data_IF_017652645190
#
_entry.id   IF_017652645190
#
_cell.length_a   1.000
_cell.length_b   1.000
_cell.length_c   1.000
_cell.angle_alpha   90.00
_cell.angle_beta   90.00
_cell.angle_gamma   90.00
#
_symmetry.space_group_name_H-M   'P 1'
#
loop_
_entity.id
_entity.type
_entity.pdbx_description
1 polymer ?
#
# COMPACT_ATOMS: atom_id res chain seq x y z
N UNK A 1 -13.24 -21.81 -18.32
CA UNK A 1 -13.49 -20.29 -17.85
C UNK A 1 -11.85 -20.22 -17.77
N UNK A 2 -12.12 -18.61 -18.47
CA UNK A 2 -10.87 -18.21 -18.80
C UNK A 2 -10.74 -16.77 -17.51
N UNK A 3 -10.06 -17.33 -16.38
CA UNK A 3 -10.08 -16.50 -15.41
C UNK A 3 -9.25 -15.07 -15.94
N UNK A 4 -9.75 -13.77 -15.81
CA UNK A 4 -9.19 -12.45 -16.18
C UNK A 4 -7.70 -12.56 -15.78
N UNK A 5 -6.92 -12.51 -16.24
CA UNK A 5 -5.51 -12.08 -15.87
C UNK A 5 -5.50 -11.26 -14.89
N UNK A 6 -4.85 -11.48 -13.75
CA UNK A 6 -4.65 -10.55 -12.29
C UNK A 6 -4.21 -8.81 -13.26
N UNK A 7 -4.95 -8.19 -12.96
CA UNK A 7 -4.77 -6.60 -13.51
C UNK A 7 -3.22 -5.92 -13.12
N UNK A 8 -2.76 -6.54 -12.12
CA UNK A 8 -1.32 -5.67 -11.11
C UNK A 8 -0.07 -7.03 -11.63
N UNK A 9 0.67 -6.38 -12.15
CA UNK A 9 2.41 -7.20 -12.39
C UNK A 9 2.93 -7.28 -11.10
N UNK A 10 3.70 -7.98 -10.83
CA UNK A 10 4.68 -8.12 -9.72
C UNK A 10 5.83 -8.44 -9.89
N UNK A 11 6.91 -7.67 -9.12
CA UNK A 11 8.13 -8.07 -9.60
C UNK A 11 8.98 -7.50 -8.48
N UNK A 12 10.10 -7.96 -8.05
CA UNK A 12 10.92 -7.86 -7.44
C UNK A 12 12.46 -7.00 -7.99
N UNK A 13 13.06 -5.99 -7.68
CA UNK A 13 14.00 -5.20 -7.95
C UNK A 13 13.13 -4.03 -8.66
N UNK A 14 13.73 -3.38 -9.93
CA UNK A 14 13.84 -1.97 -10.68
C UNK A 14 11.61 -2.03 -10.68
N UNK A 15 11.44 -0.84 -10.78
CA UNK A 15 9.78 -0.84 -11.07
C UNK A 15 9.55 -0.89 -12.97
N UNK A 16 9.15 -1.39 -13.07
CA UNK A 16 8.92 -1.80 -15.15
C UNK A 16 8.31 -0.53 -15.55
N UNK A 17 7.05 0.05 -14.58
CA UNK A 17 6.28 1.16 -14.70
C UNK A 17 7.30 2.63 -15.22
N UNK A 18 6.94 3.14 -16.01
CA UNK A 18 7.49 4.79 -15.95
C UNK A 18 6.98 5.54 -15.24
N UNK A 19 5.87 5.44 -14.48
CA UNK A 19 5.34 6.23 -13.75
C UNK A 19 4.96 5.60 -12.18
N UNK A 20 5.50 6.05 -10.76
CA UNK A 20 5.27 5.34 -10.42
C UNK A 20 5.37 6.45 -8.55
N UNK A 21 4.38 5.39 -7.68
CA UNK A 21 4.87 6.29 -6.50
C UNK A 21 5.57 4.96 -5.34
N UNK A 22 6.49 5.58 -4.89
CA UNK A 22 7.28 4.85 -3.72
C UNK A 22 5.81 4.90 -2.40
N UNK A 23 6.16 3.40 -1.53
CA UNK A 23 5.82 3.20 -1.12
C UNK A 23 6.37 2.86 0.26
N UNK A 24 6.35 4.30 1.36
CA UNK A 24 7.81 3.93 2.46
C UNK A 24 6.76 3.83 3.80
N UNK A 25 6.95 2.65 4.60
CA UNK A 25 6.50 2.28 5.58
C UNK A 25 7.12 2.77 6.52
N UNK A 26 6.27 3.47 7.78
CA UNK A 26 6.56 4.36 8.50
C UNK A 26 6.40 3.81 9.96
N UNK A 27 7.06 3.88 11.15
CA UNK A 27 7.02 3.09 12.41
C UNK A 27 7.10 4.49 13.29
N UNK A 28 6.09 4.16 14.58
CA UNK A 28 5.68 5.66 15.17
C UNK A 28 7.21 5.58 16.21
N UNK A 29 7.70 4.66 16.38
CA UNK A 29 8.97 4.69 17.74
C UNK A 29 10.16 4.54 17.22
N UNK A 30 9.65 4.78 15.44
CA UNK A 30 11.39 5.03 14.15
C UNK A 30 10.54 6.32 13.67
N UNK A 31 10.23 7.11 13.70
CA UNK A 31 9.60 8.15 12.77
C UNK A 31 10.79 8.96 12.42
N UNK A 32 11.09 9.19 11.13
CA UNK A 32 12.46 9.87 10.40
C UNK A 32 12.38 11.28 11.16
N UNK A 33 13.31 11.87 11.36
CA UNK A 33 13.33 13.08 11.77
C UNK A 33 13.30 13.88 10.47
N UNK A 34 14.13 13.64 9.39
CA UNK A 34 13.81 14.28 8.21
C UNK A 34 12.34 14.66 7.83
N UNK A 35 11.47 13.85 8.34
CA UNK A 35 9.74 13.52 7.86
C UNK A 35 9.75 14.89 8.84
N UNK A 36 10.02 14.72 10.34
CA UNK A 36 9.25 15.72 11.18
C UNK A 36 9.75 17.07 11.16
N UNK A 37 10.96 17.28 10.28
CA UNK A 37 11.48 18.65 9.90
C UNK A 37 10.53 19.41 8.29
N UNK A 38 10.37 17.97 7.81
CA UNK A 38 9.84 18.77 6.24
C UNK A 38 8.47 19.05 6.34
N UNK A 39 7.63 17.77 7.35
CA UNK A 39 6.16 18.09 7.36
C UNK A 39 5.73 18.50 9.00
N UNK A 40 6.50 19.20 9.22
CA UNK A 40 6.65 20.09 10.41
C UNK A 40 4.87 20.34 11.49
N UNK A 41 4.03 21.15 10.70
CA UNK A 41 2.75 21.36 10.87
C UNK A 41 1.95 19.73 10.93
N UNK A 42 2.08 19.22 9.99
CA UNK A 42 1.58 18.07 9.86
C UNK A 42 2.32 16.93 10.90
N UNK A 43 3.07 16.89 11.51
CA UNK A 43 3.58 15.82 12.63
C UNK A 43 3.06 16.61 13.86
N UNK A 44 3.04 18.16 14.22
CA UNK A 44 3.05 18.50 15.18
C UNK A 44 1.67 19.13 15.26
N UNK A 45 0.71 18.71 14.43
CA UNK A 45 -0.76 18.41 14.50
C UNK A 45 -1.39 17.26 14.76
N UNK A 46 -0.36 15.81 14.78
CA UNK A 46 -1.10 15.18 14.97
C UNK A 46 -1.39 14.18 13.75
N UNK A 47 -1.53 14.74 12.18
CA UNK A 47 -1.98 14.51 11.46
C UNK A 47 -1.51 13.45 10.73
N UNK A 48 -0.15 13.08 11.04
CA UNK A 48 0.56 12.33 10.60
C UNK A 48 2.38 11.50 11.35
N UNK A 49 1.92 10.96 12.42
CA UNK A 49 2.88 10.43 13.03
C UNK A 49 3.21 9.15 13.52
N UNK A 50 2.77 8.30 12.01
CA UNK A 50 3.32 7.04 11.62
C UNK A 50 2.52 5.77 12.73
N UNK A 51 1.40 6.69 13.59
CA UNK A 51 -0.01 6.17 13.97
C UNK A 51 -0.62 4.78 12.75
N UNK A 52 -0.73 3.53 12.93
CA UNK A 52 -1.76 2.34 12.21
C UNK A 52 -2.39 3.43 11.46
N UNK A 53 -2.19 2.86 10.18
CA UNK A 53 -3.41 2.85 9.55
C UNK A 53 -2.97 4.88 8.65
N UNK A 54 -2.37 5.14 9.63
CA UNK A 54 -2.32 6.86 8.79
C UNK A 54 -1.50 6.80 7.24
N UNK A 55 -2.33 7.37 6.60
CA UNK A 55 -1.44 7.64 5.09
C UNK A 55 -1.61 8.65 4.57
N UNK A 56 0.27 9.34 4.43
CA UNK A 56 0.42 10.82 4.00
C UNK A 56 0.72 10.46 2.26
N UNK A 57 0.36 11.19 1.38
CA UNK A 57 0.94 11.18 0.31
C UNK A 57 1.57 12.45 0.07
N UNK A 58 2.92 12.53 -0.07
CA UNK A 58 3.78 13.77 -0.98
C UNK A 58 3.68 13.74 -2.31
N UNK A 59 2.79 14.34 -2.91
CA UNK A 59 2.59 14.09 -4.74
C UNK A 59 3.61 14.60 -5.41
N UNK A 60 4.40 15.70 -4.80
CA UNK A 60 6.02 16.07 -5.28
C UNK A 60 7.04 15.04 -5.54
N UNK A 61 7.33 14.38 -4.73
CA UNK A 61 8.21 13.53 -4.55
C UNK A 61 7.77 11.86 -5.67
N UNK A 62 6.53 12.04 -4.80
CA UNK A 62 5.45 10.75 -5.49
C UNK A 62 5.68 9.85 -5.00
N UNK A 63 5.64 10.04 -3.42
CA UNK A 63 6.03 9.07 -1.93
C UNK A 63 4.64 9.17 -1.13
N UNK A 64 4.50 7.48 -1.35
CA UNK A 64 2.82 7.46 0.00
C UNK A 64 3.72 7.09 1.08
N UNK A 65 3.45 7.72 2.17
CA UNK A 65 3.75 7.03 3.76
C UNK A 65 2.33 6.47 4.14
N UNK A 66 2.80 5.14 4.91
CA UNK A 66 2.14 4.60 5.26
C UNK A 66 2.45 4.43 7.05
N UNK A 67 1.77 4.55 8.09
CA UNK A 67 1.99 4.47 9.25
C UNK A 67 1.63 3.26 9.86
N UNK A 68 2.48 2.23 10.39
CA UNK A 68 2.21 0.77 10.99
C UNK A 68 1.88 0.88 12.50
N UNK A 69 2.16 1.84 13.21
CA UNK A 69 2.36 2.34 14.48
C UNK A 69 3.37 2.12 15.56
N UNK A 70 3.52 1.30 16.74
CA UNK A 70 4.79 1.19 17.34
C UNK A 70 5.15 -0.46 16.77
N UNK A 71 6.00 -0.58 16.46
CA UNK A 71 7.12 -1.83 16.35
C UNK A 71 6.40 -3.03 17.12
N UNK A 72 6.37 -2.63 18.06
CA UNK A 72 5.74 -3.98 19.62
C UNK A 72 4.66 -4.29 18.98
N UNK A 73 3.28 -3.85 18.72
CA UNK A 73 2.05 -3.95 18.43
C UNK A 73 2.04 -4.40 16.58
N UNK A 74 3.07 -4.14 15.94
CA UNK A 74 2.42 -4.90 14.33
C UNK A 74 2.52 -6.33 14.58
N UNK A 75 1.15 -6.57 14.03
CA UNK A 75 1.01 -7.98 13.38
C UNK A 75 1.12 -8.09 12.30
N UNK A 76 1.63 -9.41 11.61
CA UNK A 76 1.52 -9.34 10.01
C UNK A 76 0.10 -9.42 9.70
N UNK A 77 -0.77 -9.73 10.38
CA UNK A 77 -2.81 -9.27 9.50
C UNK A 77 -2.84 -7.59 9.80
N UNK A 78 -2.21 -6.94 10.57
CA UNK A 78 -2.37 -5.34 10.33
C UNK A 78 -1.64 -5.18 8.83
N UNK A 79 -0.52 -5.73 9.15
CA UNK A 79 0.33 -5.39 7.30
C UNK A 79 -0.51 -5.76 6.45
N UNK A 80 -1.15 -7.12 6.18
CA UNK A 80 -1.91 -7.58 5.72
C UNK A 80 -3.35 -7.00 4.84
N UNK A 81 -4.13 -6.22 5.94
CA UNK A 81 -4.89 -5.11 5.93
C UNK A 81 -4.71 -4.24 5.41
N UNK A 82 -3.51 -3.44 5.36
CA UNK A 82 -3.43 -2.04 4.80
C UNK A 82 -2.94 -2.49 3.05
N UNK A 83 -2.18 -3.79 2.75
CA UNK A 83 -1.94 -3.93 1.62
C UNK A 83 -3.26 -4.79 0.77
N UNK A 84 -3.76 -5.14 1.43
CA UNK A 84 -5.02 -5.30 0.47
C UNK A 84 -6.30 -4.04 0.10
N UNK A 85 -6.31 -3.02 0.98
CA UNK A 85 -6.38 -1.71 0.57
C UNK A 85 -5.98 -1.00 -0.84
N UNK A 86 -4.45 -0.97 -0.63
CA UNK A 86 -3.33 -0.77 -1.50
C UNK A 86 -4.01 -1.63 -2.97
N UNK A 87 -3.77 -2.57 -2.85
CA UNK A 87 -4.63 -3.65 -3.87
C UNK A 87 -5.79 -2.86 -4.86
N UNK A 88 -6.69 -3.34 -3.92
CA UNK A 88 -8.11 -2.25 -4.44
C UNK A 88 -7.99 -0.79 -5.27
N UNK A 89 -6.91 0.17 -4.69
CA UNK A 89 -6.73 1.10 -5.28
C UNK A 89 -5.94 1.38 -6.62
N UNK A 90 -4.94 -0.06 -6.70
CA UNK A 90 -3.87 -0.25 -7.56
C UNK A 90 -5.13 0.00 -8.76
N UNK A 91 -6.03 -1.48 -8.85
CA UNK A 91 -6.91 -1.93 -9.68
C UNK A 91 -7.37 -0.39 -10.56
N UNK A 92 -7.59 0.57 -10.06
CA UNK A 92 -7.95 1.79 -10.26
C UNK A 92 -6.89 3.26 -11.33
N UNK A 93 -5.59 2.55 -11.01
CA UNK A 93 -4.43 3.05 -11.37
C UNK A 93 -4.42 2.67 -12.47
N UNK A 94 -4.19 3.35 -13.76
CA UNK A 94 -3.83 3.06 -15.09
C UNK A 94 -2.44 3.74 -15.97
N UNK A 95 -1.68 2.57 -15.96
CA UNK A 95 -0.36 3.08 -15.94
C UNK A 95 0.55 3.48 -14.85
N UNK A 96 0.12 3.85 -13.33
CA UNK A 96 0.86 3.90 -12.44
C UNK A 96 1.09 2.89 -11.66
N UNK A 97 3.09 2.34 -10.78
CA UNK A 97 3.01 1.41 -10.76
C UNK A 97 3.63 1.84 -9.24
N UNK A 98 3.14 0.93 -8.02
CA UNK A 98 3.77 0.83 -6.72
C UNK A 98 4.84 0.45 -6.50
N UNK A 99 6.05 0.99 -6.01
CA UNK A 99 7.81 0.19 -5.29
C UNK A 99 7.22 0.68 -3.98
N UNK A 100 7.65 -0.42 -3.03
CA UNK A 100 7.14 -0.79 -2.19
C UNK A 100 8.88 -1.07 -1.32
N UNK A 101 9.05 -0.04 -0.36
CA UNK A 101 10.13 -0.15 0.34
C UNK A 101 9.92 -0.33 1.88
N UNK A 102 11.28 -2.01 2.38
CA UNK A 102 10.76 -2.53 3.58
C UNK A 102 11.90 -2.08 4.24
N UNK A 103 11.14 -1.36 5.39
CA UNK A 103 12.45 -0.92 6.47
C UNK A 103 13.04 -2.02 7.13
N UNK A 104 14.19 -2.09 7.62
CA UNK A 104 14.95 -3.37 7.86
C UNK A 104 14.48 -3.11 9.41
N UNK A 105 13.74 -2.56 10.29
CA UNK A 105 13.08 -2.53 11.34
C UNK A 105 12.41 -3.57 11.66
N UNK A 106 10.88 -3.28 10.28
CA UNK A 106 9.75 -4.13 9.91
C UNK A 106 10.59 -5.54 9.81
N UNK A 107 11.31 -5.84 9.15
CA UNK A 107 12.18 -7.23 8.77
C UNK A 107 12.88 -7.85 9.87
N UNK A 108 13.47 -7.06 10.89
CA UNK A 108 13.82 -7.90 12.24
C UNK A 108 12.79 -7.89 13.12
N UNK A 109 11.67 -7.03 13.23
CA UNK A 109 10.42 -7.81 14.52
C UNK A 109 9.78 -8.80 13.50
N UNK A 110 9.25 -8.81 12.26
CA UNK A 110 8.59 -9.86 11.54
C UNK A 110 9.32 -10.89 10.40
N UNK A 111 9.66 -12.23 10.17
CA UNK A 111 9.84 -12.81 9.12
C UNK A 111 9.90 -12.16 7.43
N UNK A 112 10.70 -11.39 6.82
CA UNK A 112 10.81 -10.87 5.55
C UNK A 112 10.29 -11.75 4.83
N UNK A 113 10.34 -12.94 4.86
CA UNK A 113 9.76 -14.03 3.49
C UNK A 113 7.99 -13.87 3.88
N UNK A 114 7.94 -14.04 5.26
CA UNK A 114 6.59 -14.07 5.74
C UNK A 114 5.88 -12.57 5.27
N UNK A 115 6.59 -11.06 5.69
CA UNK A 115 6.36 -10.10 4.96
C UNK A 115 5.82 -9.84 3.63
N UNK A 116 6.54 -10.41 2.64
CA UNK A 116 6.69 -10.65 1.60
C UNK A 116 5.48 -11.15 0.77
N UNK A 117 5.44 -12.09 1.31
CA UNK A 117 4.53 -13.16 0.97
C UNK A 117 2.60 -12.31 1.12
N UNK A 118 3.28 -12.02 2.16
CA UNK A 118 1.55 -11.35 2.86
C UNK A 118 1.33 -9.78 2.08
N UNK A 119 2.29 -9.34 1.75
CA UNK A 119 2.20 -7.93 0.99
C UNK A 119 1.51 -8.66 -0.49
N UNK A 120 2.21 -9.38 -1.02
CA UNK A 120 2.17 -9.78 -2.37
C UNK A 120 0.44 -10.37 -2.72
N UNK A 121 0.33 -11.39 -1.66
CA UNK A 121 -1.20 -12.27 -1.43
C UNK A 121 -2.25 -10.82 -1.63
N UNK A 122 -2.19 -10.04 -0.45
CA UNK A 122 -2.94 -9.16 -0.05
C UNK A 122 -3.35 -7.94 -1.19
N UNK A 123 -2.13 -7.50 -1.84
CA UNK A 123 -2.05 -7.08 -3.23
C UNK A 123 -3.21 -7.61 -3.81
N UNK A 124 -2.61 -8.87 -4.25
CA UNK A 124 -3.48 -9.67 -5.15
C UNK A 124 -4.93 -9.77 -5.19
N UNK A 125 -5.31 -10.11 -3.93
CA UNK A 125 -6.44 -10.01 -3.15
C UNK A 125 -7.16 -9.21 -3.35
N UNK A 126 -6.68 -7.84 -3.15
CA UNK A 126 -7.03 -6.23 -3.49
C UNK A 126 -7.65 -6.20 -5.06
N UNK A 127 -6.97 -6.50 -5.50
CA UNK A 127 -6.41 -6.18 -7.06
C UNK A 127 -8.06 -7.29 -7.57
N UNK A 128 -8.13 -8.33 -7.03
CA UNK A 128 -9.13 -9.64 -7.39
C UNK A 128 -10.52 -8.66 -7.99
N UNK A 129 -11.12 -9.17 -9.33
CA UNK A 129 -12.43 -8.67 -9.43
C UNK A 129 -13.37 -9.77 -9.00
N UNK A 130 -13.67 -9.10 -7.84
CA UNK A 130 -15.15 -10.17 -7.83
C UNK A 130 -16.13 -9.81 -8.18
N UNK A 131 -16.33 -8.81 -9.62
CA UNK A 131 -16.99 -9.11 -10.58
C UNK A 131 -17.71 -9.93 -10.83
N UNK A 132 -16.86 -10.95 -11.07
CA UNK A 132 -16.96 -12.34 -12.34
C UNK A 132 -18.91 -12.76 -11.96
N UNK A 133 -19.16 -12.52 -10.87
CA UNK A 133 -20.71 -12.66 -10.95
C UNK A 133 -21.53 -11.09 -10.82
N UNK A 134 -20.81 -10.15 -10.94
CA UNK A 134 -21.66 -8.95 -10.91
C UNK A 134 -22.53 -8.73 -12.56
N UNK A 135 -23.17 -9.40 -12.77
CA UNK A 135 -23.56 -9.28 -14.10
C UNK A 135 -24.04 -7.60 -14.33
N UNK A 136 -22.87 -6.91 -14.99
CA UNK A 136 -23.31 -5.74 -15.74
C UNK A 136 -25.26 -5.42 -15.42
N UNK A 137 -24.95 -4.44 -14.28
CA UNK A 137 -26.61 -3.58 -14.26
C UNK A 137 -26.58 -2.90 -15.34
N UNK A 138 -27.02 -3.49 -16.24
CA UNK A 138 -27.46 -2.71 -17.63
C UNK A 138 -28.58 -1.91 -16.93
N UNK A 139 -28.39 -0.26 -16.71
CA UNK A 139 -29.38 0.52 -16.88
C UNK A 139 -30.57 0.13 -17.59
N UNK A 140 -31.35 -0.41 -17.97
CA UNK A 140 -32.56 -0.10 -18.39
C UNK A 140 -32.41 1.29 -19.52
N UNK A 141 -31.87 1.59 -20.05
CA UNK A 141 -32.24 2.46 -21.54
C UNK A 141 -33.69 2.55 -21.62
N UNK A 142 -34.56 2.74 -21.05
CA UNK A 142 -35.80 2.93 -21.49
C UNK A 142 -35.96 4.00 -22.31
N UNK A 143 -36.39 4.06 -23.71
CA UNK A 143 -37.21 4.46 -24.95
C UNK A 143 -37.36 6.21 -24.18
#
# INVERSE_FOLDING_TARGET
MKLDKNKIQISIGKNPSKTFYKLQLLLKDHFPENLKTKFSFQTASGIFTGENGQIFTDEVEKIIYLGLGETSKIKIRGVAQHFFQFGEKLKKWEGVGLEIHLPKVLTNSLSADLVVYQIVNSLEQGAYAINVLAKEYKENSKK
#
